data_IF_316926150885
#
_entry.id   IF_316926150885
#
_cell.length_a   1.000
_cell.length_b   1.000
_cell.length_c   1.000
_cell.angle_alpha   90.00
_cell.angle_beta   90.00
_cell.angle_gamma   90.00
#
_symmetry.space_group_name_H-M   'P 1'
#
loop_
_entity.id
_entity.type
_entity.pdbx_description
1 polymer ?
#
# COMPACT_ATOMS: atom_id res chain seq x y z
N UNK A 1 -11.19 -4.37 -22.71
CA UNK A 1 -10.91 -5.50 -21.16
C UNK A 1 -12.12 -4.99 -20.54
N UNK A 2 -13.36 -5.22 -20.03
CA UNK A 2 -14.12 -5.53 -19.08
C UNK A 2 -13.66 -5.98 -18.11
N UNK A 3 -14.24 -3.91 -17.34
CA UNK A 3 -14.24 -3.91 -16.02
C UNK A 3 -15.87 -4.73 -15.62
N UNK A 4 -15.03 -5.79 -14.50
CA UNK A 4 -16.21 -6.54 -13.67
C UNK A 4 -17.18 -5.16 -12.61
N UNK A 5 -18.50 -5.63 -12.36
CA UNK A 5 -18.98 -5.04 -11.93
C UNK A 5 -18.81 -5.06 -10.22
N UNK A 6 -19.16 -4.28 -9.51
CA UNK A 6 -19.13 -4.51 -7.78
C UNK A 6 -19.77 -5.29 -7.59
N UNK A 7 -20.71 -5.84 -8.10
CA UNK A 7 -21.53 -6.48 -7.60
C UNK A 7 -21.10 -8.63 -8.38
N UNK A 8 -20.69 -8.66 -9.53
CA UNK A 8 -19.57 -9.33 -10.18
C UNK A 8 -18.53 -9.97 -9.13
N UNK A 9 -17.54 -8.73 -8.87
CA UNK A 9 -16.48 -8.50 -8.32
C UNK A 9 -16.55 -9.37 -6.65
N UNK A 10 -17.49 -9.11 -6.05
CA UNK A 10 -18.19 -9.42 -4.43
C UNK A 10 -18.25 -11.00 -4.95
N UNK A 11 -19.15 -11.53 -5.73
CA UNK A 11 -19.23 -13.03 -5.97
C UNK A 11 -17.84 -13.73 -6.26
N UNK A 12 -17.33 -12.79 -6.84
CA UNK A 12 -15.56 -13.95 -6.83
C UNK A 12 -15.25 -13.91 -5.91
N UNK A 13 -15.28 -13.27 -5.00
CA UNK A 13 -14.19 -12.74 -3.83
C UNK A 13 -14.85 -14.03 -3.29
N UNK A 14 -16.44 -13.90 -3.01
CA UNK A 14 -17.50 -14.70 -1.99
C UNK A 14 -16.95 -16.16 -2.73
N UNK A 15 -16.62 -16.39 -4.25
CA UNK A 15 -16.54 -17.89 -4.16
C UNK A 15 -15.05 -18.43 -4.05
N UNK A 16 -14.02 -17.04 -3.56
CA UNK A 16 -12.77 -17.77 -3.51
C UNK A 16 -12.73 -18.09 -2.12
N UNK A 17 -13.53 -17.05 -1.28
CA UNK A 17 -13.41 -17.21 0.54
C UNK A 17 -14.08 -18.15 0.69
N UNK A 18 -15.13 -19.11 0.16
CA UNK A 18 -16.62 -19.33 0.51
C UNK A 18 -16.99 -20.36 0.50
N UNK A 19 -16.88 -20.79 -1.02
CA UNK A 19 -17.28 -21.65 -1.84
C UNK A 19 -16.79 -23.18 -0.79
N UNK A 20 -17.31 -24.43 -1.64
CA UNK A 20 -17.00 -25.75 -1.32
C UNK A 20 -15.32 -25.50 -1.07
N UNK A 21 -14.34 -25.09 -2.13
CA UNK A 21 -13.32 -25.20 -1.79
C UNK A 21 -12.38 -23.79 -1.44
N UNK A 22 -13.30 -23.47 -0.84
CA UNK A 22 -12.90 -21.73 -0.48
C UNK A 22 -11.64 -21.70 0.38
N UNK A 23 -10.78 -20.79 0.19
CA UNK A 23 -10.17 -20.42 1.23
C UNK A 23 -10.30 -20.61 2.78
N UNK A 24 -11.42 -20.45 3.36
CA UNK A 24 -11.72 -20.47 4.97
C UNK A 24 -12.23 -21.47 4.98
N UNK A 25 -12.65 -22.84 4.52
CA UNK A 25 -12.65 -24.11 4.63
C UNK A 25 -11.41 -24.57 4.62
N UNK A 26 -10.52 -24.04 4.66
CA UNK A 26 -9.24 -24.85 5.08
C UNK A 26 -8.41 -24.62 6.48
N UNK A 27 -9.87 -23.91 7.13
CA UNK A 27 -9.06 -23.89 8.63
C UNK A 27 -10.60 -24.45 9.16
N UNK A 28 -10.82 -24.41 10.55
CA UNK A 28 -11.61 -24.96 11.76
C UNK A 28 -12.57 -23.73 11.55
N UNK A 29 -13.89 -24.24 10.54
CA UNK A 29 -14.75 -23.22 11.81
C UNK A 29 -15.03 -22.86 12.80
N UNK A 30 -15.11 -22.00 13.04
CA UNK A 30 -15.73 -21.08 14.62
C UNK A 30 -16.74 -21.93 15.05
N UNK A 31 -16.68 -22.83 16.17
CA UNK A 31 -17.57 -23.31 16.60
C UNK A 31 -18.09 -22.85 17.95
N UNK A 32 -18.38 -21.46 18.27
CA UNK A 32 -18.57 -20.79 18.98
C UNK A 32 -19.85 -19.69 17.86
N UNK A 33 -19.62 -19.59 16.87
CA UNK A 33 -21.00 -18.90 16.18
C UNK A 33 -21.72 -19.89 15.30
N UNK A 34 -23.01 -19.61 15.36
CA UNK A 34 -24.30 -19.70 14.47
C UNK A 34 -24.19 -19.47 13.21
N UNK A 35 -24.92 -20.20 12.01
CA UNK A 35 -24.97 -20.01 10.49
C UNK A 35 -25.17 -19.22 10.33
N UNK A 36 -26.36 -17.87 10.99
CA UNK A 36 -25.99 -16.52 10.39
C UNK A 36 -24.84 -15.63 10.66
N UNK A 37 -24.14 -16.05 11.81
CA UNK A 37 -23.24 -15.03 12.48
C UNK A 37 -22.05 -15.45 11.31
N UNK A 38 -21.85 -16.58 10.74
CA UNK A 38 -20.81 -16.90 9.67
C UNK A 38 -21.09 -16.62 8.63
N UNK A 39 -22.18 -15.99 8.01
CA UNK A 39 -22.48 -15.56 6.85
C UNK A 39 -22.75 -14.12 7.18
N UNK A 40 -22.86 -13.92 8.33
CA UNK A 40 -22.30 -12.37 8.05
C UNK A 40 -20.76 -11.73 8.41
N UNK A 41 -19.82 -12.40 8.75
CA UNK A 41 -19.03 -12.61 8.98
C UNK A 41 -18.04 -12.89 7.59
N UNK A 42 -18.53 -13.79 6.68
CA UNK A 42 -18.27 -13.94 5.38
C UNK A 42 -18.27 -12.85 4.56
N UNK A 43 -19.16 -12.02 4.86
CA UNK A 43 -20.41 -11.14 4.01
C UNK A 43 -19.25 -9.65 4.39
N UNK A 44 -18.78 -9.69 6.00
CA UNK A 44 -18.01 -8.24 6.00
C UNK A 44 -16.64 -8.67 5.62
N UNK A 45 -16.08 -10.01 5.29
CA UNK A 45 -14.73 -10.43 4.75
C UNK A 45 -14.62 -9.75 3.51
N UNK A 46 -15.61 -10.15 2.84
CA UNK A 46 -15.67 -9.95 1.03
C UNK A 46 -15.65 -8.59 1.15
N UNK A 47 -16.28 -7.47 1.83
CA UNK A 47 -16.36 -6.21 1.98
C UNK A 47 -15.20 -5.42 1.82
N UNK A 48 -14.46 -6.36 3.30
CA UNK A 48 -13.09 -5.74 3.36
C UNK A 48 -12.03 -6.12 2.03
N UNK A 49 -12.29 -7.52 1.49
CA UNK A 49 -11.07 -7.61 0.37
C UNK A 49 -11.74 -6.77 -1.16
N UNK A 50 -12.81 -6.98 -1.39
CA UNK A 50 -13.29 -5.59 -2.33
C UNK A 50 -12.64 -4.22 -1.98
N UNK A 51 -12.78 -3.74 -0.79
CA UNK A 51 -12.40 -2.37 -0.61
C UNK A 51 -10.68 -2.23 -0.41
N UNK A 52 -10.15 -3.57 -0.01
CA UNK A 52 -8.34 -3.44 -0.38
C UNK A 52 -7.87 -3.61 -1.49
N UNK A 53 -8.76 -4.54 -2.40
CA UNK A 53 -7.82 -4.87 -3.84
C UNK A 53 -8.10 -3.90 -4.63
N UNK A 54 -7.73 -3.61 -5.63
CA UNK A 54 -7.20 -2.44 -7.12
C UNK A 54 -8.89 -2.59 -7.57
N UNK A 55 -9.32 -1.18 -7.80
CA UNK A 55 -10.48 -1.57 -8.66
C UNK A 55 -9.95 -1.17 -9.90
N UNK A 56 -11.19 -1.62 -10.74
CA UNK A 56 -11.13 -1.73 -12.48
C UNK A 56 -10.69 -2.81 -12.93
N UNK A 57 -10.11 -4.18 -11.57
CA UNK A 57 -10.25 -5.27 -12.30
C UNK A 57 -10.69 -6.01 -13.40
N UNK A 58 -10.40 -6.83 -14.33
CA UNK A 58 -10.86 -7.90 -14.71
C UNK A 58 -10.79 -9.22 -14.03
N UNK A 59 -11.55 -10.51 -14.20
CA UNK A 59 -11.58 -11.63 -13.56
C UNK A 59 -10.96 -12.03 -13.46
N UNK A 60 -9.63 -12.18 -14.61
CA UNK A 60 -8.26 -12.77 -14.97
C UNK A 60 -7.27 -11.81 -13.79
N UNK A 61 -7.05 -10.76 -14.06
CA UNK A 61 -6.13 -9.41 -12.97
C UNK A 61 -7.23 -9.92 -11.56
N UNK A 62 -8.36 -10.27 -11.16
CA UNK A 62 -8.51 -10.22 -9.76
C UNK A 62 -8.31 -11.47 -9.21
N UNK A 63 -8.33 -12.83 -10.28
CA UNK A 63 -8.04 -14.20 -9.54
C UNK A 63 -6.57 -13.87 -9.20
N UNK A 64 -5.62 -13.23 -9.98
CA UNK A 64 -3.92 -13.40 -9.63
C UNK A 64 -3.95 -12.38 -8.38
N UNK A 65 -4.65 -11.54 -7.71
CA UNK A 65 -4.47 -10.76 -6.45
C UNK A 65 -4.97 -11.45 -5.46
N UNK A 66 -6.35 -12.27 -5.56
CA UNK A 66 -7.03 -13.08 -4.88
C UNK A 66 -5.74 -14.52 -4.43
N UNK A 67 -4.97 -14.90 -5.51
CA UNK A 67 -3.62 -15.85 -5.38
C UNK A 67 -2.37 -15.66 -4.66
N UNK A 68 -2.09 -14.15 -4.91
CA UNK A 68 -1.28 -13.05 -4.44
C UNK A 68 -1.63 -13.05 -2.56
N UNK A 69 -2.74 -12.36 -2.40
CA UNK A 69 -3.63 -12.37 -0.81
C UNK A 69 -3.17 -14.40 -0.27
N UNK A 70 -3.97 -14.89 -0.72
CA UNK A 70 -3.78 -16.37 -0.42
C UNK A 70 -2.31 -16.78 0.04
N UNK A 71 -1.16 -16.32 -0.79
CA UNK A 71 0.63 -16.82 -0.56
C UNK A 71 0.66 -16.14 0.57
N UNK A 72 0.21 -14.59 0.44
CA UNK A 72 1.00 -13.89 2.14
C UNK A 72 0.16 -14.37 3.08
N UNK A 73 -0.65 -14.87 3.12
CA UNK A 73 -2.06 -15.20 4.18
C UNK A 73 -1.30 -16.43 4.86
N UNK A 74 -0.83 -17.00 4.24
CA UNK A 74 -0.14 -18.41 4.16
C UNK A 74 0.98 -17.95 4.99
N UNK A 75 2.06 -17.23 4.70
CA UNK A 75 3.16 -16.30 5.74
C UNK A 75 3.11 -15.99 7.13
N UNK A 76 1.50 -15.01 6.66
CA UNK A 76 1.54 -14.67 8.24
C UNK A 76 0.59 -15.31 9.31
N UNK A 77 0.03 -16.43 8.78
CA UNK A 77 -1.14 -16.35 9.32
C UNK A 77 -0.62 -18.23 9.55
N UNK A 78 -0.03 -18.94 10.37
CA UNK A 78 0.06 -20.50 11.29
C UNK A 78 -1.18 -20.79 11.48
N UNK A 79 -2.22 -20.40 11.96
CA UNK A 79 -3.34 -20.65 13.01
C UNK A 79 -4.28 -21.66 12.42
N UNK A 80 -5.12 -22.69 13.26
CA UNK A 80 -5.73 -23.76 12.74
C UNK A 80 -7.08 -23.21 12.55
N UNK A 81 -7.30 -22.17 13.19
CA UNK A 81 -8.97 -21.10 12.85
C UNK A 81 -8.51 -20.50 12.17
N UNK A 82 -9.52 -19.60 11.49
CA UNK A 82 -9.94 -18.37 10.55
C UNK A 82 -8.92 -17.15 11.35
N UNK A 83 -8.52 -16.90 10.01
CA UNK A 83 -7.45 -15.84 10.08
C UNK A 83 -8.38 -14.40 10.52
N UNK A 84 -7.97 -13.56 11.91
CA UNK A 84 -8.59 -12.47 11.66
C UNK A 84 -9.01 -11.57 10.49
N UNK A 85 -9.61 -10.85 10.77
CA UNK A 85 -9.87 -9.61 9.39
C UNK A 85 -8.80 -9.19 8.70
N UNK A 86 -8.22 -8.31 9.90
CA UNK A 86 -7.03 -7.81 9.52
C UNK A 86 -5.90 -8.46 9.25
N UNK A 87 -5.41 -9.66 9.75
CA UNK A 87 -4.21 -10.68 8.74
C UNK A 87 -4.71 -10.71 7.61
N UNK A 88 -5.98 -11.12 7.33
CA UNK A 88 -6.86 -11.25 5.46
C UNK A 88 -6.37 -9.88 4.80
N UNK A 89 -7.28 -8.54 5.53
CA UNK A 89 -6.45 -7.29 4.61
C UNK A 89 -5.01 -7.09 4.41
N UNK A 90 -4.16 -6.95 5.65
CA UNK A 90 -2.71 -7.56 5.56
C UNK A 90 -2.17 -8.22 4.38
N UNK A 91 -2.88 -9.55 4.47
CA UNK A 91 -2.42 -9.91 3.35
C UNK A 91 -2.51 -9.80 2.00
N UNK A 92 -3.71 -9.06 1.79
CA UNK A 92 -4.34 -8.34 0.33
C UNK A 92 -3.78 -6.78 -0.06
N UNK A 93 -3.34 -6.11 0.73
CA UNK A 93 -2.31 -5.25 0.94
C UNK A 93 -1.55 -5.78 0.20
N UNK A 94 -0.42 -6.66 0.77
CA UNK A 94 0.78 -7.20 0.61
C UNK A 94 1.11 -7.43 -1.12
N UNK A 95 -0.36 -8.63 -1.10
CA UNK A 95 -0.65 -9.02 -2.90
C UNK A 95 -0.70 -7.73 -3.69
N UNK A 96 -1.63 -6.90 -3.26
CA UNK A 96 -1.33 -5.68 -4.06
C UNK A 96 -0.26 -4.81 -4.01
N UNK A 97 0.36 -4.97 -3.21
CA UNK A 97 2.06 -4.48 -3.19
C UNK A 97 3.12 -5.35 -3.62
N UNK A 98 2.50 -6.29 -4.20
CA UNK A 98 3.75 -7.28 -4.99
C UNK A 98 3.16 -6.99 -6.05
N UNK A 99 2.11 -6.92 -6.79
CA UNK A 99 1.69 -6.46 -8.01
C UNK A 99 1.77 -5.03 -9.08
N UNK A 100 1.56 -4.27 -7.74
CA UNK A 100 2.11 -2.98 -8.15
C UNK A 100 3.79 -2.58 -7.92
N UNK A 101 4.99 -2.82 -9.00
CA UNK A 101 5.88 -2.56 -8.72
C UNK A 101 6.34 -0.89 -8.15
N UNK A 102 5.28 0.13 -8.64
CA UNK A 102 5.69 1.16 -8.26
C UNK A 102 5.44 1.75 -6.59
N UNK A 103 4.60 0.88 -6.21
CA UNK A 103 3.90 0.58 -4.51
C UNK A 103 4.83 0.86 -3.45
N UNK A 104 6.14 -0.27 -3.67
CA UNK A 104 6.57 -0.87 -2.99
C UNK A 104 7.89 0.29 -3.15
N UNK A 105 8.30 0.88 -3.87
CA UNK A 105 9.87 1.99 -3.93
C UNK A 105 8.66 3.11 -3.16
N UNK A 106 7.52 3.66 -3.08
CA UNK A 106 6.75 4.54 -2.26
C UNK A 106 6.39 4.13 -1.30
N UNK A 107 6.27 3.14 -0.47
CA UNK A 107 6.44 2.74 0.88
C UNK A 107 7.90 2.84 1.65
N UNK A 108 8.93 2.52 0.59
CA UNK A 108 10.22 2.03 1.43
C UNK A 108 10.50 3.65 1.34
N UNK A 109 10.00 4.78 0.24
CA UNK A 109 10.36 6.07 0.33
C UNK A 109 9.36 6.49 1.94
N UNK A 110 8.76 6.60 1.90
CA UNK A 110 8.03 7.10 2.92
C UNK A 110 8.19 6.66 4.22
N UNK A 111 8.55 5.33 4.51
CA UNK A 111 9.20 4.48 5.67
C UNK A 111 10.68 5.13 5.93
N UNK A 112 11.72 5.72 5.24
CA UNK A 112 12.65 6.33 4.93
C UNK A 112 12.36 7.76 5.14
N UNK A 113 11.42 8.59 5.01
CA UNK A 113 10.81 10.40 5.18
C UNK A 113 10.98 9.92 6.64
N UNK A 114 9.85 9.41 7.08
CA UNK A 114 9.51 9.26 8.47
C UNK A 114 10.60 9.06 9.68
N UNK A 115 11.16 8.10 9.30
CA UNK A 115 12.72 7.40 10.04
C UNK A 115 13.18 8.68 10.13
N UNK A 116 13.96 9.71 8.96
CA UNK A 116 14.97 10.91 9.10
C UNK A 116 13.93 11.60 9.99
N UNK A 117 12.99 12.25 9.60
CA UNK A 117 11.99 12.98 10.16
C UNK A 117 11.91 13.03 11.72
N UNK A 118 11.46 11.78 11.80
CA UNK A 118 11.34 11.24 13.41
C UNK A 118 13.19 11.56 14.45
N UNK A 119 14.20 11.27 13.18
CA UNK A 119 15.65 11.01 14.00
C UNK A 119 16.47 11.47 13.98
N UNK A 120 16.32 12.97 13.00
CA UNK A 120 17.04 13.58 12.46
C UNK A 120 18.74 13.06 11.69
N UNK A 121 18.26 11.44 11.97
CA UNK A 121 19.38 11.09 10.80
C UNK A 121 19.05 9.66 10.08
N UNK A 122 19.57 9.67 9.08
CA UNK A 122 19.51 8.45 8.21
C UNK A 122 19.52 7.27 8.59
N UNK A 123 18.38 6.16 8.41
CA UNK A 123 18.44 5.31 8.35
C UNK A 123 19.75 4.00 8.17
N UNK A 124 20.84 3.48 8.79
CA UNK A 124 22.16 3.04 8.88
C UNK A 124 21.75 2.12 7.50
N UNK A 125 22.60 2.11 6.90
CA UNK A 125 22.84 1.46 5.35
C UNK A 125 21.41 1.17 4.60
N UNK A 126 20.69 2.17 4.45
CA UNK A 126 19.48 2.80 3.60
C UNK A 126 19.44 3.75 3.37
N UNK A 127 19.87 5.00 3.83
CA UNK A 127 19.88 5.99 3.55
C UNK A 127 21.77 6.78 3.51
N UNK A 128 22.25 6.65 2.67
CA UNK A 128 23.55 7.28 2.03
C UNK A 128 23.69 8.07 0.95
N UNK A 129 24.36 9.14 1.00
CA UNK A 129 24.69 9.96 -0.28
C UNK A 129 24.85 9.51 -1.56
N UNK A 130 25.27 8.28 -1.46
CA UNK A 130 25.82 7.20 -2.71
C UNK A 130 24.45 6.84 -2.98
N UNK A 131 23.66 6.33 -2.46
CA UNK A 131 22.35 5.37 -2.71
C UNK A 131 21.41 6.32 -3.14
N UNK A 132 21.37 7.37 -2.92
CA UNK A 132 20.63 8.35 -3.55
C UNK A 132 21.27 9.07 -5.05
N UNK A 133 21.83 9.12 -4.65
CA UNK A 133 22.75 9.16 -6.40
C UNK A 133 22.61 8.29 -7.21
N UNK A 134 22.56 7.05 -6.65
CA UNK A 134 21.99 5.84 -7.25
C UNK A 134 20.55 6.19 -7.74
N UNK A 135 19.90 6.45 -7.11
CA UNK A 135 18.25 6.84 -7.58
C UNK A 135 18.24 7.73 -8.76
N UNK A 136 19.04 8.87 -8.43
CA UNK A 136 18.93 9.96 -9.19
C UNK A 136 19.39 9.49 -10.55
N UNK A 137 21.05 8.87 -10.59
CA UNK A 137 21.13 8.38 -11.88
C UNK A 137 19.90 7.49 -12.71
N UNK A 138 19.65 6.21 -12.05
CA UNK A 138 18.13 5.54 -12.57
C UNK A 138 16.92 6.23 -13.00
N UNK A 139 16.66 7.60 -12.42
CA UNK A 139 15.81 8.34 -13.03
C UNK A 139 14.08 8.15 -11.86
N UNK A 140 14.69 7.38 -10.84
CA UNK A 140 13.70 6.93 -9.84
C UNK A 140 13.02 8.53 -8.71
N UNK A 141 13.70 9.15 -8.79
CA UNK A 141 13.88 10.59 -8.57
C UNK A 141 14.93 11.46 -8.75
N UNK A 142 14.22 12.77 -8.70
CA UNK A 142 14.87 13.70 -9.20
C UNK A 142 16.11 14.25 -7.40
N UNK A 143 16.91 14.98 -8.01
CA UNK A 143 18.02 15.45 -7.33
C UNK A 143 16.92 16.23 -5.92
N UNK A 144 15.87 17.38 -7.01
CA UNK A 144 15.02 18.26 -6.11
C UNK A 144 13.84 17.46 -5.79
N UNK A 145 13.26 16.72 -5.81
CA UNK A 145 12.39 15.97 -5.13
C UNK A 145 13.06 14.58 -4.14
N UNK A 146 14.26 14.71 -3.87
CA UNK A 146 15.27 14.07 -2.96
C UNK A 146 15.29 14.55 -1.94
N UNK A 147 16.01 16.33 -2.32
CA UNK A 147 16.19 17.14 -1.83
C UNK A 147 15.10 17.52 -1.02
N UNK A 148 13.55 18.14 -1.44
CA UNK A 148 12.51 18.19 -0.90
C UNK A 148 12.00 17.34 0.35
N UNK A 149 12.24 15.67 -0.41
CA UNK A 149 11.99 14.64 0.56
C UNK A 149 12.83 14.43 1.90
N UNK A 150 13.90 15.11 1.80
CA UNK A 150 15.04 15.19 3.43
C UNK A 150 15.93 13.90 3.54
N UNK A 151 16.43 13.27 1.66
CA UNK A 151 17.42 12.42 1.59
C UNK A 151 18.52 12.79 1.74
N UNK A 152 19.63 12.48 2.43
CA UNK A 152 20.92 12.60 2.21
C UNK A 152 21.43 12.73 0.92
N UNK A 153 22.05 14.27 0.33
CA UNK A 153 22.54 14.13 -1.00
C UNK A 153 24.23 14.00 -1.04
N UNK A 154 24.40 13.65 -2.30
CA UNK A 154 25.75 14.16 -2.34
C UNK A 154 26.15 15.75 -2.59
N UNK A 155 27.58 16.54 -2.16
CA UNK A 155 27.42 17.84 -2.78
C UNK A 155 26.79 18.32 -4.22
N UNK A 156 27.20 17.36 -4.95
CA UNK A 156 26.93 17.67 -6.06
C UNK A 156 25.48 17.87 -6.78
N UNK A 157 24.89 16.60 -6.32
CA UNK A 157 23.29 16.52 -6.11
C UNK A 157 22.19 17.57 -5.76
N UNK A 158 23.13 18.03 -4.61
CA UNK A 158 22.49 18.67 -4.21
C UNK A 158 22.73 20.60 -4.67
N UNK A 159 23.77 20.86 -5.22
CA UNK A 159 24.19 22.14 -5.76
C UNK A 159 23.07 21.95 -7.24
N UNK A 160 23.02 20.68 -7.82
CA UNK A 160 21.76 20.26 -8.64
C UNK A 160 20.45 20.66 -8.54
N UNK A 161 19.74 20.43 -7.27
CA UNK A 161 18.12 20.49 -6.70
C UNK A 161 18.40 22.03 -6.59
N UNK A 162 19.20 22.68 -6.15
CA UNK A 162 19.13 24.72 -5.46
C UNK A 162 19.02 24.84 -6.95
N UNK A 163 19.90 24.50 -8.31
CA UNK A 163 19.24 24.91 -9.81
C UNK A 163 17.95 24.24 -10.40
N UNK A 164 17.27 23.48 -9.59
CA UNK A 164 16.57 23.00 -10.75
C UNK A 164 14.89 24.09 -9.72
N UNK A 165 13.99 24.07 -10.31
CA UNK A 165 12.94 24.40 -10.41
C UNK A 165 11.87 24.09 -8.86
N UNK A 166 11.08 24.13 -8.35
CA UNK A 166 10.60 23.29 -7.08
C UNK A 166 9.38 22.90 -8.23
N UNK A 167 9.66 20.92 -7.50
CA UNK A 167 8.49 20.17 -7.56
C UNK A 167 7.13 20.59 -7.68
N UNK A 168 6.60 19.16 -8.30
CA UNK A 168 5.18 19.18 -8.24
C UNK A 168 4.66 19.40 -6.63
N UNK A 169 5.00 18.77 -5.17
CA UNK A 169 4.67 18.34 -4.19
C UNK A 169 5.52 19.61 -3.37
N UNK A 170 6.21 20.60 -3.87
CA UNK A 170 6.81 21.36 -3.06
C UNK A 170 5.54 22.70 -3.94
N UNK A 171 5.33 22.48 -4.89
CA UNK A 171 4.76 23.96 -4.97
C UNK A 171 2.59 23.44 -4.40
N UNK A 172 2.45 21.98 -4.53
CA UNK A 172 1.22 21.70 -3.58
C UNK A 172 1.38 21.81 -1.65
N UNK A 173 2.72 21.54 -1.26
CA UNK A 173 2.71 22.02 -0.01
C UNK A 173 2.52 23.93 0.16
N UNK A 174 3.23 24.48 -0.93
CA UNK A 174 3.14 25.48 -0.35
C UNK A 174 1.62 25.80 -0.70
N UNK A 175 0.81 25.65 -1.74
CA UNK A 175 -0.53 26.16 -1.95
C UNK A 175 -1.22 25.58 -0.64
N UNK A 176 -1.47 24.35 -0.21
CA UNK A 176 -1.96 24.42 1.65
C UNK A 176 -1.69 24.92 2.92
N UNK A 177 -0.21 25.25 2.76
CA UNK A 177 0.28 26.17 3.63
C UNK A 177 -0.63 27.90 3.09
N UNK A 178 0.09 27.96 2.28
CA UNK A 178 -1.20 29.16 2.17
C UNK A 178 -2.72 29.25 2.35
N UNK A 179 -3.36 28.34 1.92
CA UNK A 179 -4.76 28.27 2.02
C UNK A 179 -5.28 27.98 3.97
N UNK A 180 -4.33 27.54 4.63
CA UNK A 180 -4.20 27.52 6.15
C UNK A 180 -3.78 28.70 6.50
N UNK A 181 -3.16 29.12 6.22
CA UNK A 181 -2.40 31.20 6.61
C UNK A 181 -3.49 31.94 6.67
N UNK A 182 -4.66 31.79 5.02
CA UNK A 182 -5.24 33.01 4.80
C UNK A 182 -6.92 32.44 5.54
N UNK A 183 -6.56 31.23 5.71
CA UNK A 183 -7.78 30.47 6.79
C UNK A 183 -7.80 31.14 8.68
N UNK A 184 -6.70 31.54 8.37
CA UNK A 184 -6.62 31.87 9.65
C UNK A 184 -5.86 33.72 10.21
N UNK A 185 -6.14 34.15 9.16
CA UNK A 185 -6.22 35.47 8.90
C UNK A 185 -7.72 36.45 8.54
N UNK A 186 -8.09 35.53 8.36
CA UNK A 186 -9.77 36.08 8.61
C UNK A 186 -10.85 36.03 9.18
N UNK A 187 -10.52 36.96 10.29
CA UNK A 187 -10.81 37.53 11.67
C UNK A 187 -11.36 38.72 11.61
#
# INVERSE_FOLDING_TARGET
>A
MNVITTNARQAVIFGWLWNPEGVLHRYRVPDHLGDDAIRAEVGDLVRDLDDTLPGGLDADALDVYLEGTWRALRRSWAGLCWPPAKVLIEAAHDAAHAHGAGYREEVALRGLTEFYAAHGRPLAGVATPARTAEMIRRGIVTAREARHAGFPLTPQDDAEARRQPPCQSEIETAIRCRARLRGLGAS
#
